data_IF_695589716410
#
_entry.id   IF_695589716410
#
_cell.length_a   1.000
_cell.length_b   1.000
_cell.length_c   1.000
_cell.angle_alpha   90.00
_cell.angle_beta   90.00
_cell.angle_gamma   90.00
#
_symmetry.space_group_name_H-M   'P 1'
#
loop_
_entity.id
_entity.type
_entity.pdbx_description
1 polymer ?
#
# COMPACT_ATOMS: atom_id res chain seq x y z
N UNK A 1 -18.92 -28.75 22.33
CA UNK A 1 -18.24 -30.00 20.77
C UNK A 1 -17.27 -28.11 20.73
N UNK A 2 -15.83 -28.55 20.62
CA UNK A 2 -15.04 -27.93 20.68
C UNK A 2 -14.50 -26.94 19.04
N UNK A 3 -14.96 -25.16 19.24
CA UNK A 3 -14.96 -24.82 18.34
C UNK A 3 -13.21 -24.56 18.32
N UNK A 4 -12.38 -25.47 17.69
CA UNK A 4 -11.09 -25.56 17.24
C UNK A 4 -11.12 -24.97 15.91
N UNK A 5 -10.07 -24.27 16.05
CA UNK A 5 -9.68 -23.83 14.24
C UNK A 5 -9.26 -24.45 13.06
N UNK A 6 -9.89 -24.18 12.15
CA UNK A 6 -9.85 -25.38 11.11
C UNK A 6 -8.32 -25.72 11.04
N UNK A 7 -7.69 -27.06 10.67
CA UNK A 7 -6.35 -26.98 10.74
C UNK A 7 -5.99 -25.94 9.62
N UNK A 8 -6.26 -25.80 8.39
CA UNK A 8 -6.05 -25.25 7.18
C UNK A 8 -5.39 -23.82 7.58
N UNK A 9 -6.35 -23.45 8.82
CA UNK A 9 -6.61 -21.75 8.93
C UNK A 9 -5.26 -21.71 9.58
N UNK A 10 -4.84 -22.32 10.88
CA UNK A 10 -3.72 -22.87 11.33
C UNK A 10 -2.16 -22.42 10.54
N UNK A 11 -2.37 -23.71 9.88
CA UNK A 11 -1.60 -23.64 8.67
C UNK A 11 -1.33 -22.21 7.98
N UNK A 12 -2.48 -21.43 7.61
CA UNK A 12 -1.99 -20.20 7.31
C UNK A 12 -1.66 -19.03 7.81
N UNK A 13 -2.03 -19.12 8.97
CA UNK A 13 -1.91 -18.36 10.16
C UNK A 13 -0.39 -18.10 10.24
N UNK A 14 -0.05 -19.75 10.32
CA UNK A 14 1.99 -20.22 10.38
C UNK A 14 3.13 -19.68 8.88
N UNK A 15 1.93 -19.47 8.16
CA UNK A 15 2.87 -19.10 6.70
C UNK A 15 2.49 -17.66 6.65
N UNK A 16 1.47 -16.67 6.91
CA UNK A 16 1.64 -15.28 7.11
C UNK A 16 2.36 -14.59 8.22
N UNK A 17 2.55 -15.92 9.49
CA UNK A 17 3.38 -15.36 10.29
C UNK A 17 4.99 -15.33 9.70
N UNK A 18 5.32 -16.17 8.85
CA UNK A 18 6.51 -16.38 8.47
C UNK A 18 6.84 -15.32 7.77
N UNK A 19 5.64 -14.69 6.73
CA UNK A 19 5.68 -13.57 5.83
C UNK A 19 5.81 -12.50 6.47
N UNK A 20 5.06 -12.25 8.43
CA UNK A 20 5.43 -11.06 8.98
C UNK A 20 6.69 -10.84 9.19
N UNK A 21 7.68 -12.07 9.42
CA UNK A 21 8.98 -12.07 10.17
C UNK A 21 9.51 -12.00 9.25
N UNK A 22 9.17 -11.77 8.01
CA UNK A 22 10.07 -11.77 6.74
C UNK A 22 11.57 -13.13 6.61
N UNK A 23 10.69 -14.26 6.97
CA UNK A 23 11.70 -15.60 6.60
C UNK A 23 11.38 -15.52 5.10
N UNK A 24 10.36 -15.02 4.19
CA UNK A 24 9.87 -15.48 3.34
C UNK A 24 9.88 -13.52 2.75
N UNK A 25 10.88 -13.44 1.91
CA UNK A 25 10.58 -11.90 0.72
C UNK A 25 9.80 -12.04 -0.22
N UNK A 26 9.15 -10.76 -0.69
CA UNK A 26 8.24 -10.48 -1.88
C UNK A 26 9.43 -11.47 -3.03
N UNK A 27 8.87 -12.23 -3.99
CA UNK A 27 9.17 -13.23 -4.79
C UNK A 27 9.83 -14.56 -4.45
N UNK A 28 10.03 -14.56 -2.95
CA UNK A 28 10.64 -16.15 -2.45
C UNK A 28 9.67 -17.08 -3.17
N UNK A 29 10.30 -17.53 -3.38
CA UNK A 29 9.68 -19.72 -3.48
C UNK A 29 9.59 -20.27 -2.35
N UNK A 30 8.66 -20.51 -2.39
CA UNK A 30 7.92 -21.17 -0.78
C UNK A 30 8.88 -22.66 -0.74
N UNK A 31 9.03 -23.52 0.20
CA UNK A 31 9.82 -24.82 0.04
C UNK A 31 8.29 -25.98 -0.45
N UNK A 32 8.92 -26.83 -1.28
CA UNK A 32 7.71 -27.98 -1.48
C UNK A 32 6.94 -28.19 -0.87
N UNK A 33 5.56 -28.75 -1.19
CA UNK A 33 4.43 -29.19 -0.47
C UNK A 33 4.83 -30.27 0.62
N UNK A 34 5.45 -30.62 0.18
CA UNK A 34 5.75 -32.13 1.26
C UNK A 34 6.88 -31.65 2.18
N UNK A 35 7.74 -30.69 2.23
CA UNK A 35 8.35 -30.50 3.09
C UNK A 35 7.82 -29.56 4.35
N UNK A 36 7.11 -28.30 3.51
CA UNK A 36 6.45 -27.32 4.10
C UNK A 36 5.45 -28.21 4.62
N UNK A 37 4.93 -28.97 4.54
CA UNK A 37 3.53 -29.56 5.39
C UNK A 37 3.84 -30.36 6.86
N UNK A 38 5.54 -30.76 6.74
CA UNK A 38 5.81 -31.62 7.69
C UNK A 38 6.17 -30.62 8.58
N UNK A 39 7.02 -29.46 8.21
CA UNK A 39 7.33 -28.47 9.17
C UNK A 39 6.31 -27.28 9.68
N UNK A 40 5.25 -27.14 9.56
CA UNK A 40 3.87 -26.77 9.69
C UNK A 40 2.88 -27.76 10.33
N UNK A 41 3.22 -29.44 10.48
CA UNK A 41 2.65 -30.29 11.28
C UNK A 41 1.22 -30.74 10.99
N UNK A 42 1.27 -30.46 9.79
CA UNK A 42 -0.04 -30.91 8.71
C UNK A 42 0.09 -31.58 7.60
N UNK A 43 -1.64 -32.04 6.73
CA UNK A 43 -1.30 -32.86 5.91
C UNK A 43 -0.79 -31.66 4.45
N UNK A 44 -0.52 -32.58 3.47
CA UNK A 44 -0.14 -32.46 2.05
C UNK A 44 -1.65 -31.55 1.39
N UNK A 45 -2.41 -31.98 1.91
CA UNK A 45 -4.11 -31.59 1.59
C UNK A 45 -4.36 -30.01 2.15
N UNK A 46 -4.08 -30.19 3.88
CA UNK A 46 -4.64 -28.96 4.71
C UNK A 46 -3.19 -28.12 3.95
N UNK A 47 -2.19 -28.38 3.85
CA UNK A 47 -1.40 -27.05 3.19
C UNK A 47 -2.00 -26.66 1.77
N UNK A 48 -2.23 -27.50 0.68
CA UNK A 48 -3.16 -27.04 -0.57
C UNK A 48 -4.00 -25.65 -0.38
N UNK A 49 -4.72 -26.13 0.70
CA UNK A 49 -5.79 -25.40 1.33
C UNK A 49 -5.92 -24.25 1.50
N UNK A 50 -4.59 -24.20 2.35
CA UNK A 50 -4.38 -23.11 3.19
C UNK A 50 -3.52 -22.44 2.16
N UNK A 51 -2.77 -22.84 1.17
CA UNK A 51 -2.10 -22.09 0.29
C UNK A 51 -2.91 -21.85 -1.20
N UNK A 52 -4.19 -22.17 -1.49
CA UNK A 52 -5.08 -22.16 -2.23
C UNK A 52 -5.52 -21.07 -1.97
N UNK A 53 -6.02 -20.42 -0.54
CA UNK A 53 -6.69 -19.28 -0.18
C UNK A 53 -5.70 -18.05 -0.04
N UNK A 54 -4.39 -18.25 0.25
CA UNK A 54 -3.60 -17.59 0.55
C UNK A 54 -3.38 -16.79 -1.54
N UNK A 55 -3.01 -17.94 -2.43
CA UNK A 55 -3.15 -17.59 -4.22
C UNK A 55 -4.71 -16.62 -4.35
N UNK A 56 -5.86 -17.13 -3.66
CA UNK A 56 -7.14 -16.31 -4.16
C UNK A 56 -7.07 -15.13 -3.57
N UNK A 57 -6.42 -14.84 -2.47
CA UNK A 57 -6.20 -13.39 -1.44
C UNK A 57 -5.15 -12.89 -1.96
N UNK A 58 -4.38 -13.40 -3.06
CA UNK A 58 -2.81 -12.43 -3.76
C UNK A 58 -2.21 -12.52 -2.95
N UNK A 59 -1.69 -13.03 -2.09
CA UNK A 59 -0.81 -13.28 -0.81
C UNK A 59 0.09 -14.03 -2.11
N UNK A 60 0.05 -15.61 -1.93
CA UNK A 60 0.87 -16.36 -2.92
C UNK A 60 0.84 -16.16 -4.38
N UNK A 61 1.49 -16.78 -5.36
CA UNK A 61 0.85 -17.37 -6.55
C UNK A 61 1.69 -18.76 -6.80
N UNK A 62 0.91 -19.60 -7.80
CA UNK A 62 1.47 -20.41 -8.32
C UNK A 62 1.67 -20.35 -9.81
N UNK A 63 3.76 -20.90 -9.91
CA UNK A 63 3.89 -21.08 -11.37
C UNK A 63 3.86 -22.44 -11.80
N UNK A 64 3.31 -23.30 -12.71
CA UNK A 64 2.81 -24.41 -12.98
C UNK A 64 4.07 -24.74 -13.49
N UNK A 65 4.27 -25.84 -12.62
CA UNK A 65 6.06 -26.50 -13.10
C UNK A 65 6.74 -26.35 -12.20
N UNK A 66 7.07 -25.27 -11.20
CA UNK A 66 7.78 -24.38 -10.63
C UNK A 66 7.79 -24.49 -9.20
N UNK A 67 6.32 -24.02 -8.96
CA UNK A 67 6.28 -24.20 -7.60
C UNK A 67 5.52 -22.56 -7.16
N UNK A 68 5.26 -22.93 -5.40
CA UNK A 68 4.82 -21.60 -5.45
C UNK A 68 5.53 -20.53 -4.40
N UNK A 69 5.10 -19.03 -4.60
CA UNK A 69 5.64 -18.01 -4.61
C UNK A 69 5.35 -17.02 -3.54
N UNK A 70 6.15 -16.29 -3.23
CA UNK A 70 5.17 -14.71 -2.78
C UNK A 70 5.07 -14.04 -4.13
N UNK A 71 4.03 -13.01 -3.42
CA UNK A 71 3.95 -12.26 -4.73
C UNK A 71 4.23 -11.29 -4.41
N UNK A 72 5.06 -10.57 -5.25
CA UNK A 72 5.66 -9.28 -5.51
C UNK A 72 5.25 -8.60 -6.32
N UNK A 73 5.11 -7.04 -6.21
CA UNK A 73 4.81 -5.90 -6.98
C UNK A 73 5.69 -6.00 -8.11
N UNK A 74 6.87 -6.69 -8.22
CA UNK A 74 7.83 -6.04 -9.19
C UNK A 74 7.36 -7.53 -10.53
N UNK A 75 6.44 -8.36 -10.22
CA UNK A 75 5.97 -9.51 -10.67
C UNK A 75 4.41 -8.90 -11.90
N UNK A 76 4.10 -8.07 -10.93
CA UNK A 76 2.69 -7.93 -11.39
C UNK A 76 2.63 -6.67 -12.59
N UNK A 77 2.33 -7.07 -13.77
CA UNK A 77 2.40 -5.88 -14.72
C UNK A 77 1.07 -4.50 -14.66
N UNK A 78 0.74 -3.69 -15.08
CA UNK A 78 -0.02 -2.43 -15.27
C UNK A 78 -1.21 -2.60 -14.72
N UNK A 79 -2.17 -4.29 -14.88
CA UNK A 79 -3.33 -4.36 -14.43
C UNK A 79 -3.15 -4.64 -13.13
N UNK A 80 -2.34 -4.85 -12.34
CA UNK A 80 -2.62 -4.70 -10.58
C UNK A 80 -2.34 -3.27 -10.07
N UNK A 81 -1.50 -2.69 -10.74
CA UNK A 81 -1.89 -1.05 -10.07
C UNK A 81 -3.02 -0.50 -10.56
N UNK A 82 -4.05 -0.95 -11.44
CA UNK A 82 -4.88 -0.40 -11.63
C UNK A 82 -6.10 -0.55 -10.28
N UNK A 83 -5.86 -1.94 -9.48
CA UNK A 83 -6.79 -2.21 -8.81
C UNK A 83 -6.95 -1.46 -7.54
N UNK A 84 -5.83 -0.18 -7.22
CA UNK A 84 -5.17 0.59 -6.60
C UNK A 84 -5.03 2.24 -7.02
N UNK A 85 -5.94 2.58 -7.97
CA UNK A 85 -5.71 3.62 -8.62
C UNK A 85 -7.58 4.03 -8.93
N UNK A 86 -8.12 4.27 -8.14
CA UNK A 86 -9.73 4.77 -8.74
C UNK A 86 -9.91 5.95 -8.94
N UNK A 87 -8.41 7.08 -9.67
CA UNK A 87 -8.40 8.44 -10.08
C UNK A 87 -8.94 7.95 -11.63
N UNK A 88 -9.63 8.70 -12.72
CA UNK A 88 -9.68 8.78 -13.76
C UNK A 88 -9.84 10.27 -13.68
N UNK A 89 -9.48 10.69 -15.34
CA UNK A 89 -9.86 11.99 -15.73
C UNK A 89 -11.40 12.12 -16.13
N UNK A 90 -12.17 13.03 -16.23
CA UNK A 90 -13.89 13.43 -16.68
C UNK A 90 -13.90 12.35 -18.03
N UNK A 91 -12.70 12.23 -19.00
CA UNK A 91 -13.27 11.40 -20.29
C UNK A 91 -12.65 9.89 -19.79
N UNK A 92 -12.58 9.71 -18.63
CA UNK A 92 -12.82 8.28 -18.25
C UNK A 92 -11.03 7.44 -18.52
N UNK A 93 -10.31 8.42 -18.64
CA UNK A 93 -8.74 7.89 -18.91
C UNK A 93 -8.23 8.00 -17.33
N UNK A 94 -7.15 6.66 -17.19
CA UNK A 94 -6.47 7.18 -16.33
C UNK A 94 -5.63 7.83 -15.99
N UNK A 95 -5.41 8.23 -14.50
CA UNK A 95 -4.77 9.30 -14.27
C UNK A 95 -3.83 9.17 -14.52
N UNK A 96 -2.51 9.51 -15.25
CA UNK A 96 -1.37 8.96 -15.75
C UNK A 96 -0.71 10.48 -14.93
N UNK A 97 -0.27 10.47 -14.09
CA UNK A 97 1.10 10.99 -13.11
C UNK A 97 1.86 10.95 -13.54
N UNK A 98 2.65 11.67 -13.94
CA UNK A 98 3.48 11.75 -14.70
C UNK A 98 5.16 12.32 -14.12
N UNK A 99 4.92 13.28 -13.08
CA UNK A 99 6.28 13.61 -11.75
C UNK A 99 5.38 13.65 -10.46
N UNK A 100 6.24 13.68 -9.64
CA UNK A 100 5.89 14.01 -8.20
C UNK A 100 6.87 14.44 -7.46
N UNK A 101 6.58 16.02 -7.15
CA UNK A 101 7.82 16.70 -6.53
C UNK A 101 7.96 16.71 -5.03
N UNK A 102 8.28 15.79 -4.52
CA UNK A 102 8.69 15.98 -3.09
C UNK A 102 9.39 16.98 -2.79
N UNK A 103 8.09 18.21 -1.79
CA UNK A 103 8.18 19.33 -0.91
C UNK A 103 9.18 19.15 0.60
N UNK A 104 8.71 17.87 1.07
CA UNK A 104 9.14 17.88 2.40
C UNK A 104 9.37 16.26 2.88
N UNK A 105 10.26 16.18 3.61
CA UNK A 105 10.21 14.67 4.83
C UNK A 105 10.25 14.82 5.90
N UNK A 106 9.43 14.69 6.50
CA UNK A 106 10.11 15.03 8.07
C UNK A 106 9.53 13.73 9.06
N UNK A 107 10.15 13.48 10.28
CA UNK A 107 9.36 12.93 11.12
C UNK A 107 9.04 13.03 12.06
N UNK A 108 7.68 12.81 12.53
CA UNK A 108 6.61 13.47 13.75
C UNK A 108 5.95 12.14 14.48
N UNK A 109 5.64 12.88 15.76
CA UNK A 109 4.86 11.90 16.47
C UNK A 109 3.76 11.40 15.63
N UNK A 110 3.55 10.53 16.19
CA UNK A 110 1.51 9.90 15.55
C UNK A 110 0.77 10.74 15.97
N UNK A 111 1.21 11.17 17.10
CA UNK A 111 -0.16 11.71 18.02
C UNK A 111 -1.46 10.98 17.86
N UNK A 112 -3.19 11.82 17.81
CA UNK A 112 -3.93 10.95 18.24
C UNK A 112 -4.32 10.66 16.96
N UNK A 113 -4.29 11.06 15.96
CA UNK A 113 -4.71 10.75 15.06
C UNK A 113 -4.19 9.48 13.92
N UNK A 114 -2.73 9.65 14.15
CA UNK A 114 -1.81 8.32 13.68
C UNK A 114 -1.98 6.90 14.37
N UNK A 115 -1.69 7.82 15.52
CA UNK A 115 -1.80 6.37 16.41
C UNK A 115 -3.11 5.44 16.35
N UNK A 116 -3.83 5.79 16.10
CA UNK A 116 -5.20 5.11 15.68
C UNK A 116 -5.38 4.35 14.59
N UNK A 117 -4.39 5.32 13.63
CA UNK A 117 -4.72 4.89 11.78
C UNK A 117 -3.98 3.82 11.58
N UNK A 118 -2.49 4.35 12.30
CA UNK A 118 -1.42 3.32 11.69
C UNK A 118 -1.03 2.37 13.01
N UNK A 119 -1.83 2.37 14.18
CA UNK A 119 -2.08 1.30 15.24
C UNK A 119 -0.57 1.82 15.97
N UNK A 120 0.21 2.49 16.39
CA UNK A 120 1.09 3.27 17.00
C UNK A 120 0.27 3.84 18.39
N UNK A 121 1.49 3.78 19.06
CA UNK A 121 1.19 5.12 20.40
C UNK A 121 1.65 6.25 19.84
N UNK A 122 1.00 7.05 20.96
CA UNK A 122 1.11 8.43 20.02
C UNK A 122 2.73 9.49 20.11
N UNK A 123 3.89 8.86 20.61
CA UNK A 123 4.75 9.03 20.38
C UNK A 123 6.05 8.83 19.70
N UNK A 124 5.14 7.62 18.95
CA UNK A 124 5.76 6.42 17.77
C UNK A 124 6.34 6.98 16.78
N UNK A 125 7.52 7.15 16.02
CA UNK A 125 7.87 7.90 14.69
C UNK A 125 6.63 7.59 13.62
N UNK A 126 5.93 8.74 12.70
CA UNK A 126 5.74 8.80 12.07
C UNK A 126 6.33 9.81 10.80
N UNK A 127 6.56 8.94 9.51
CA UNK A 127 7.44 9.78 8.58
C UNK A 127 6.38 10.35 7.61
N UNK A 128 6.58 11.69 8.00
CA UNK A 128 5.41 12.29 6.78
C UNK A 128 6.18 12.58 5.51
N UNK A 129 5.56 12.51 4.77
CA UNK A 129 6.07 13.12 3.24
C UNK A 129 5.36 13.99 2.51
N UNK A 130 5.75 15.10 2.02
CA UNK A 130 4.69 15.77 1.22
C UNK A 130 5.10 16.05 -0.51
N UNK A 131 3.78 15.69 -1.08
CA UNK A 131 4.14 16.30 -2.20
C UNK A 131 3.36 16.34 -3.69
N UNK A 132 3.72 17.54 -4.77
CA UNK A 132 2.69 17.47 -5.53
C UNK A 132 2.80 16.55 -6.53
N UNK A 133 1.71 15.93 -7.38
CA UNK A 133 1.14 15.49 -8.13
C UNK A 133 1.46 16.66 -9.41
N UNK A 134 1.97 16.52 -10.36
CA UNK A 134 2.06 16.98 -11.82
C UNK A 134 1.82 16.11 -12.91
N UNK A 135 1.23 16.89 -13.83
CA UNK A 135 0.57 16.58 -15.37
C UNK A 135 2.11 16.75 -16.26
N UNK A 136 1.84 15.97 -17.22
CA UNK A 136 2.78 16.18 -18.10
C UNK A 136 3.10 17.31 -18.81
N UNK A 137 2.88 18.12 -18.57
CA UNK A 137 2.77 19.54 -18.98
C UNK A 137 3.37 20.51 -17.63
N UNK A 138 3.86 19.79 -17.14
CA UNK A 138 4.01 20.18 -15.59
C UNK A 138 3.34 21.34 -14.56
N UNK A 139 2.17 20.57 -14.92
CA UNK A 139 0.55 21.38 -14.13
C UNK A 139 0.33 20.49 -13.19
N UNK A 140 0.19 21.46 -12.03
CA UNK A 140 -0.28 20.93 -10.63
C UNK A 140 -1.64 20.65 -10.75
N UNK A 141 -1.64 19.02 -10.07
CA UNK A 141 -2.86 18.11 -10.40
C UNK A 141 -3.58 17.71 -8.78
N UNK A 142 -2.54 17.77 -7.86
CA UNK A 142 -3.25 17.60 -6.74
C UNK A 142 -2.02 17.32 -5.90
N UNK A 143 -2.33 17.20 -4.56
CA UNK A 143 -1.51 16.73 -3.50
C UNK A 143 -1.08 15.29 -3.22
N UNK A 144 -0.53 14.85 -2.59
CA UNK A 144 -0.48 13.76 -2.32
C UNK A 144 1.00 13.82 -0.34
N UNK A 145 -0.41 13.43 0.21
CA UNK A 145 0.79 13.51 1.97
C UNK A 145 0.43 11.78 2.58
N UNK A 146 2.12 11.38 2.53
CA UNK A 146 2.37 9.71 3.43
C UNK A 146 2.59 10.35 4.40
N UNK A 147 2.07 9.28 5.47
CA UNK A 147 2.45 8.56 6.72
C UNK A 147 2.23 7.47 6.53
N UNK A 148 4.02 7.77 7.00
CA UNK A 148 4.38 6.17 7.06
C UNK A 148 5.10 5.84 8.62
N UNK A 149 4.84 3.75 9.17
CA UNK A 149 5.20 3.81 10.57
C UNK A 149 6.87 4.08 10.16
N UNK A 150 7.54 4.87 11.13
CA UNK A 150 8.87 4.90 11.33
C UNK A 150 9.75 3.65 11.63
N UNK A 151 8.82 2.26 12.39
CA UNK A 151 9.64 1.07 12.64
C UNK A 151 9.46 0.31 11.54
N UNK A 152 8.90 0.51 10.50
CA UNK A 152 9.02 -0.25 9.27
C UNK A 152 9.57 0.14 8.19
N UNK A 153 9.68 2.05 8.08
CA UNK A 153 10.55 2.44 7.08
C UNK A 153 11.47 3.19 7.71
N UNK A 154 12.50 2.66 8.40
CA UNK A 154 14.16 2.85 8.99
C UNK A 154 14.75 3.17 8.01
N UNK A 155 15.67 4.81 7.85
CA UNK A 155 16.55 4.82 7.40
C UNK A 155 15.82 5.84 6.08
N UNK A 156 14.05 6.47 6.16
CA UNK A 156 14.03 6.69 4.50
C UNK A 156 14.32 8.20 5.41
N UNK A 157 14.87 8.66 4.04
CA UNK A 157 15.27 10.21 3.70
C UNK A 157 14.69 10.65 2.86
N UNK A 158 15.00 11.98 2.45
CA UNK A 158 14.43 12.89 1.73
C UNK A 158 14.94 12.45 0.44
N UNK A 159 16.26 13.15 0.00
CA UNK A 159 17.26 11.97 -0.51
C UNK A 159 16.95 10.44 -0.95
N UNK A 160 16.94 10.03 -0.41
CA UNK A 160 16.50 8.45 -0.47
C UNK A 160 14.98 8.15 -1.70
N UNK A 161 14.18 8.97 -0.72
CA UNK A 161 13.03 9.26 -1.20
C UNK A 161 12.93 9.46 -2.67
N UNK A 162 13.27 11.04 -3.02
CA UNK A 162 13.46 11.50 -3.82
C UNK A 162 14.46 10.84 -5.27
N UNK A 163 15.70 10.16 -5.00
CA UNK A 163 15.91 10.00 -6.09
C UNK A 163 16.27 8.38 -6.39
N UNK A 164 15.68 7.84 -5.64
CA UNK A 164 15.30 6.04 -5.31
C UNK A 164 14.04 5.79 -6.34
N UNK A 165 12.89 6.46 -6.32
CA UNK A 165 11.83 6.26 -6.90
C UNK A 165 12.05 6.53 -8.69
N UNK A 166 12.13 5.62 -9.11
CA UNK A 166 12.40 5.35 -10.69
C UNK A 166 10.86 6.08 -10.93
N UNK A 167 11.06 7.00 -12.36
CA UNK A 167 9.94 7.48 -12.84
C UNK A 167 8.78 6.69 -12.98
N UNK A 168 8.73 5.35 -13.56
CA UNK A 168 7.64 4.42 -14.02
C UNK A 168 7.50 3.41 -12.55
N UNK A 169 8.39 3.99 -11.38
CA UNK A 169 7.96 2.78 -10.43
C UNK A 169 6.84 3.64 -9.52
N UNK A 170 6.34 2.53 -9.20
CA UNK A 170 5.11 2.81 -8.17
C UNK A 170 5.74 2.52 -6.62
N UNK A 171 5.46 3.37 -5.77
CA UNK A 171 5.59 3.52 -4.32
C UNK A 171 5.43 2.04 -3.49
N UNK A 172 5.16 1.52 -3.94
CA UNK A 172 4.80 -0.29 -3.35
C UNK A 172 5.92 -0.94 -3.82
N UNK A 173 6.22 -0.80 -4.98
CA UNK A 173 7.51 -1.39 -5.43
C UNK A 173 8.91 -1.01 -4.65
N UNK A 174 8.97 0.51 -5.03
CA UNK A 174 9.94 1.05 -4.05
C UNK A 174 9.82 0.99 -2.72
N UNK A 175 9.01 0.56 -1.83
CA UNK A 175 8.67 0.30 -0.43
C UNK A 175 9.03 -1.54 -0.53
N UNK A 176 9.12 -2.53 -1.29
CA UNK A 176 9.23 -3.87 -1.40
C UNK A 176 10.81 -3.52 -1.39
N UNK A 177 11.39 -2.77 -2.37
CA UNK A 177 12.47 -2.69 -2.57
C UNK A 177 13.44 -2.59 -2.27
N UNK A 178 12.66 -1.49 -1.28
CA UNK A 178 13.75 -0.38 -0.62
C UNK A 178 13.73 -1.29 1.00
N UNK A 179 12.35 -1.55 1.67
CA UNK A 179 12.72 -1.72 2.82
C UNK A 179 11.91 -3.49 3.31
N UNK A 180 11.42 -3.83 1.86
CA UNK A 180 10.57 -5.60 2.31
C UNK A 180 9.25 -5.43 2.95
N UNK A 181 8.80 -4.08 2.43
CA UNK A 181 7.11 -4.23 2.25
C UNK A 181 6.70 -3.99 1.99
N UNK A 182 6.14 -5.24 1.64
CA UNK A 182 4.37 -5.87 0.69
C UNK A 182 3.67 -5.10 1.09
N UNK A 183 2.48 -4.63 0.12
CA UNK A 183 0.94 -3.95 0.78
C UNK A 183 0.29 -5.10 -0.04
N UNK A 184 -0.75 -5.75 1.20
CA UNK A 184 -1.23 -7.17 0.77
C UNK A 184 -2.69 -6.45 0.61
N UNK A 185 -3.05 -5.64 1.42
CA UNK A 185 -4.53 -4.66 1.68
C UNK A 185 -4.32 -3.43 1.67
N UNK A 186 -5.60 -3.02 0.99
CA UNK A 186 -5.68 -1.45 1.23
C UNK A 186 -7.29 -1.19 1.62
N UNK A 187 -7.50 -0.40 2.52
CA UNK A 187 -8.44 0.69 3.20
C UNK A 187 -8.74 1.77 2.97
N UNK A 188 -9.85 2.12 2.07
CA UNK A 188 -10.35 2.96 1.34
C UNK A 188 -11.28 4.28 1.34
N UNK A 189 -11.51 5.37 1.72
CA UNK A 189 -12.32 6.20 1.89
C UNK A 189 -12.23 7.71 0.95
N UNK A 190 -13.46 8.17 0.58
CA UNK A 190 -13.60 9.00 -0.20
C UNK A 190 -14.75 9.85 0.33
N UNK A 191 -14.06 11.14 0.18
CA UNK A 191 -14.86 12.69 0.75
C UNK A 191 -14.79 13.66 -0.24
N UNK A 192 -15.16 14.61 -0.17
CA UNK A 192 -15.13 16.17 -0.45
C UNK A 192 -15.39 17.07 0.60
N UNK A 193 -14.06 17.90 0.13
CA UNK A 193 -13.90 19.38 1.10
C UNK A 193 -13.66 20.25 0.33
N UNK A 194 -13.54 21.69 1.16
CA UNK A 194 -13.79 22.96 0.52
C UNK A 194 -12.14 23.22 0.94
N UNK A 195 -11.23 23.51 0.22
CA UNK A 195 -9.77 24.09 0.40
C UNK A 195 -9.57 25.52 1.12
N UNK A 196 -9.29 25.50 2.23
CA UNK A 196 -9.46 26.70 3.03
C UNK A 196 -8.07 27.26 2.89
N UNK A 197 -7.60 28.76 3.20
CA UNK A 197 -6.53 29.07 2.99
C UNK A 197 -5.50 28.57 3.88
N UNK A 198 -6.12 28.31 5.75
CA UNK A 198 -4.52 27.23 6.05
C UNK A 198 -4.63 26.02 5.60
N UNK A 199 -5.30 25.05 5.51
CA UNK A 199 -5.16 23.42 4.22
C UNK A 199 -4.38 24.11 3.55
N UNK A 200 -4.52 25.15 2.27
CA UNK A 200 -3.75 25.45 0.93
C UNK A 200 -2.35 26.03 1.45
N UNK A 201 -2.25 26.30 2.64
CA UNK A 201 -0.77 27.22 3.16
C UNK A 201 0.42 26.14 3.72
N UNK A 202 -0.61 25.22 4.46
CA UNK A 202 -0.15 24.46 5.08
C UNK A 202 0.58 23.39 4.16
N UNK A 203 -0.13 23.08 2.90
CA UNK A 203 -0.29 21.90 1.95
C UNK A 203 0.51 22.61 0.87
N UNK A 204 1.44 23.74 1.09
CA UNK A 204 2.59 25.07 0.41
C UNK A 204 1.50 24.68 -1.37
N UNK A 205 0.24 24.75 -1.40
CA UNK A 205 -0.67 24.66 -2.48
C UNK A 205 -1.75 25.76 -3.17
N UNK A 206 -1.27 26.98 -2.86
CA UNK A 206 -2.32 28.12 -2.75
C UNK A 206 -3.34 27.99 -3.99
N UNK A 207 -2.75 27.12 -4.59
CA UNK A 207 -4.04 27.34 -5.65
C UNK A 207 -5.15 26.45 -5.77
N UNK A 208 -5.39 25.52 -4.12
CA UNK A 208 -6.35 24.90 -3.51
C UNK A 208 -7.62 25.70 -2.73
N UNK A 209 -6.84 26.93 -2.38
CA UNK A 209 -7.74 27.92 -1.48
C UNK A 209 -9.31 27.92 -2.18
N UNK A 210 -10.19 27.56 -1.31
CA UNK A 210 -11.44 27.81 -1.81
C UNK A 210 -12.09 27.11 -3.12
N UNK A 211 -11.67 26.20 -3.44
CA UNK A 211 -11.97 25.58 -4.46
C UNK A 211 -12.46 24.09 -3.99
N UNK A 212 -13.57 23.43 -4.35
CA UNK A 212 -13.96 22.05 -4.25
C UNK A 212 -13.24 20.97 -3.91
N UNK A 213 -12.49 20.37 -3.45
CA UNK A 213 -11.41 19.30 -3.55
C UNK A 213 -11.87 17.85 -3.18
N UNK A 214 -11.81 17.09 -4.03
CA UNK A 214 -11.94 15.70 -3.56
C UNK A 214 -10.84 15.18 -3.03
N UNK A 215 -11.31 14.36 -1.53
CA UNK A 215 -10.35 13.92 -0.24
C UNK A 215 -10.17 12.46 -0.59
N UNK A 216 -8.96 11.43 -0.74
CA UNK A 216 -9.32 9.97 -1.03
C UNK A 216 -8.44 9.84 0.27
N UNK A 217 -7.92 9.45 1.16
CA UNK A 217 -7.49 8.84 2.21
C UNK A 217 -7.60 7.18 1.64
N UNK A 218 -6.21 7.08 1.91
CA UNK A 218 -5.83 4.76 2.07
C UNK A 218 -4.93 4.98 2.81
N UNK A 219 -6.05 3.74 3.64
CA UNK A 219 -4.88 3.23 4.69
C UNK A 219 -3.95 1.63 4.18
N UNK A 220 -2.93 1.34 3.97
CA UNK A 220 -1.92 0.27 3.66
C UNK A 220 -1.84 -0.49 4.44
N UNK A 221 -1.88 -1.83 4.30
CA UNK A 221 -1.78 -2.91 5.42
C UNK A 221 -0.20 -3.95 4.96
N UNK A 222 0.71 -4.49 5.27
CA UNK A 222 1.59 -5.43 5.16
C UNK A 222 0.57 -6.34 5.75
N UNK A 223 1.32 -7.43 5.66
CA UNK A 223 1.10 -9.36 6.23
C UNK A 223 0.41 -9.09 8.03
N UNK A 224 -0.24 -10.10 8.13
CA UNK A 224 -1.16 -9.60 9.70
C UNK A 224 -2.11 -8.12 9.80
N UNK A 225 -2.26 -7.27 8.47
CA UNK A 225 -3.34 -6.60 8.54
C UNK A 225 -2.99 -5.52 9.51
N UNK A 226 -1.17 -5.36 9.56
CA UNK A 226 -0.30 -4.73 10.25
C UNK A 226 -0.85 -2.85 9.13
N UNK A 227 -1.26 -1.84 9.31
CA UNK A 227 -1.48 -0.65 8.79
C UNK A 227 0.03 -0.10 8.98
N UNK A 228 1.23 0.13 7.72
CA UNK A 228 2.18 0.44 7.38
C UNK A 228 2.16 1.93 7.06
N UNK A 229 0.97 2.31 6.12
CA UNK A 229 0.77 3.69 5.21
C UNK A 229 -0.44 4.47 5.51
N UNK A 230 -0.50 5.81 5.94
CA UNK A 230 -1.85 6.17 5.27
C UNK A 230 -1.55 7.47 4.92
N UNK A 231 -2.23 7.32 3.53
CA UNK A 231 -1.57 8.53 2.12
C UNK A 231 -3.06 8.99 2.23
N UNK A 232 -3.23 10.42 1.60
CA UNK A 232 -3.92 11.84 1.72
C UNK A 232 -4.12 12.12 0.62
N UNK A 233 -4.59 11.86 -0.64
CA UNK A 233 -4.68 12.95 -2.15
C UNK A 233 -5.67 13.29 -1.76
N UNK A 234 -5.17 14.51 -2.66
CA UNK A 234 -6.41 15.77 -2.36
C UNK A 234 -6.00 16.07 -3.92
N UNK A 235 -7.46 16.75 -4.40
CA UNK A 235 -7.33 17.12 -6.17
C UNK A 235 -8.19 18.21 -6.22
N UNK A 236 -8.63 18.74 -7.29
CA UNK A 236 -9.40 19.23 -7.92
C UNK A 236 -10.73 18.63 -7.96
N UNK A 237 -12.35 18.47 -7.12
CA UNK A 237 -13.50 17.87 -7.51
C UNK A 237 -13.77 18.16 -9.06
N UNK A 238 -13.52 18.87 -9.70
CA UNK A 238 -13.81 19.59 -10.88
C UNK A 238 -13.13 18.49 -12.00
N UNK A 239 -11.27 17.77 -11.83
CA UNK A 239 -10.58 17.43 -12.31
C UNK A 239 -10.81 15.92 -12.81
N UNK A 240 -11.25 15.44 -12.08
CA UNK A 240 -11.45 14.14 -11.71
C UNK A 240 -12.96 13.47 -11.29
N UNK A 241 -12.76 12.14 -11.86
CA UNK A 241 -13.96 11.30 -11.38
C UNK A 241 -13.47 9.92 -10.44
N UNK A 242 -13.94 9.55 -9.82
CA UNK A 242 -13.44 7.63 -9.48
C UNK A 242 -14.38 7.11 -9.95
N UNK A 243 -13.20 5.70 -10.33
CA UNK A 243 -14.09 4.63 -11.02
C UNK A 243 -13.75 3.29 -10.02
N UNK A 244 -14.28 2.29 -9.85
CA UNK A 244 -14.85 0.96 -9.08
C UNK A 244 -15.26 -0.05 -10.21
N UNK A 245 -14.59 -0.84 -10.20
CA UNK A 245 -14.85 -2.01 -10.98
C UNK A 245 -15.71 -3.29 -9.81
N UNK A 246 -16.70 -3.25 -9.90
CA UNK A 246 -17.02 -4.06 -9.16
C UNK A 246 -17.20 -5.59 -10.09
N UNK A 247 -16.21 -6.76 -9.13
CA UNK A 247 -16.46 -8.17 -10.10
C UNK A 247 -17.51 -8.79 -8.37
N UNK A 248 -18.31 -9.91 -9.09
CA UNK A 248 -18.79 -10.83 -8.02
C UNK A 248 -18.13 -12.11 -8.53
#
# INVERSE_FOLDING_TARGET
>A
MGNGVPLYEAAKRKILKRLETREWLPGAKLPPEGELSRELGVSVGTLRHAVGELCEEGILWRRQGSGTYVRSYRDGGAGFWNRFQPFQTRDGMPMIMVDRKVLFLETIPAGDEFSVRLRLKKDDPVIHVLRHQIDKNGEFQGIDELFLRGDYFKGLTFERFDKHLEPDESLYSFYEREFGVEIVETSNFVAWDIGTEDLAKRLLAPKLANMPLIFYKRVSKTYGHIPVECRIIRGKASDVQLSFDITR
#
